data_IF_548894381775
#
_entry.id   IF_548894381775
#
_cell.length_a   1.000
_cell.length_b   1.000
_cell.length_c   1.000
_cell.angle_alpha   90.00
_cell.angle_beta   90.00
_cell.angle_gamma   90.00
#
_symmetry.space_group_name_H-M   'P 1'
#
loop_
_entity.id
_entity.type
_entity.pdbx_description
1 polymer ?
#
# COMPACT_ATOMS: atom_id res chain seq x y z
N UNK A 1 4.16 14.86 9.84
CA UNK A 1 3.82 14.76 7.98
C UNK A 1 3.09 14.45 7.51
N UNK A 2 2.83 15.47 6.77
CA UNK A 2 1.11 15.06 6.02
C UNK A 2 2.19 14.58 4.43
N UNK A 3 1.87 13.47 3.96
CA UNK A 3 2.44 12.88 2.88
C UNK A 3 1.54 13.59 1.99
N UNK A 4 1.78 14.46 1.03
CA UNK A 4 0.87 14.81 -0.01
C UNK A 4 1.44 14.51 -1.66
N UNK A 5 0.80 13.45 -2.13
CA UNK A 5 -0.42 12.83 -2.24
C UNK A 5 -0.21 11.66 -1.08
N UNK A 6 -1.14 11.45 0.13
CA UNK A 6 -1.02 10.29 0.89
C UNK A 6 -0.89 8.76 -0.06
N UNK A 7 0.24 8.21 0.25
CA UNK A 7 0.74 7.01 -0.61
C UNK A 7 0.48 5.91 0.03
N UNK A 8 0.23 4.66 -0.40
CA UNK A 8 0.45 3.40 0.03
C UNK A 8 1.43 2.99 -1.12
N UNK A 9 2.27 2.11 -0.20
CA UNK A 9 3.37 1.21 -1.02
C UNK A 9 3.46 -0.21 -0.72
N UNK A 10 3.22 -1.00 -1.27
CA UNK A 10 3.40 -2.72 -0.83
C UNK A 10 4.44 -3.12 -1.42
N UNK A 11 4.69 -3.94 -0.06
CA UNK A 11 5.91 -4.97 -0.47
C UNK A 11 5.77 -6.11 -0.30
N UNK A 12 6.62 -7.37 -0.59
CA UNK A 12 6.33 -8.51 -0.73
C UNK A 12 8.01 -9.13 -0.76
N UNK A 13 8.07 -9.62 0.83
CA UNK A 13 9.53 -10.17 0.65
C UNK A 13 10.97 -8.98 0.82
N UNK A 14 10.46 -8.14 1.54
CA UNK A 14 11.16 -6.88 1.45
C UNK A 14 11.47 -5.89 0.35
N UNK A 15 11.01 -6.68 -0.63
CA UNK A 15 10.76 -5.78 -1.98
C UNK A 15 9.80 -4.99 -2.99
N UNK A 16 10.21 -3.71 -2.67
CA UNK A 16 8.95 -2.83 -3.51
C UNK A 16 8.53 -3.16 -4.36
N UNK A 17 6.84 -3.03 -4.38
CA UNK A 17 6.05 -3.60 -5.66
C UNK A 17 5.98 -1.95 -6.70
N UNK A 18 5.70 -2.46 -7.61
CA UNK A 18 5.15 -1.62 -8.39
C UNK A 18 4.08 -0.82 -8.65
N UNK A 19 3.18 -1.53 -8.29
CA UNK A 19 1.74 -0.78 -7.87
C UNK A 19 1.73 -0.18 -6.66
N UNK A 20 1.50 1.03 -6.30
CA UNK A 20 1.10 2.09 -5.31
C UNK A 20 -0.28 2.66 -5.24
N UNK A 21 -1.10 3.45 -4.39
CA UNK A 21 -2.18 3.89 -4.09
C UNK A 21 -1.87 4.85 -3.49
N UNK A 22 -2.76 6.26 -4.27
CA UNK A 22 -2.30 7.65 -4.21
C UNK A 22 -3.63 7.87 -3.56
N UNK A 23 -3.91 9.52 -3.35
CA UNK A 23 -4.60 10.19 -2.53
C UNK A 23 -6.02 9.39 -1.62
N UNK A 24 -4.77 8.50 -0.92
CA UNK A 24 -5.77 7.22 0.47
C UNK A 24 -6.10 8.43 1.24
N UNK A 25 -7.52 7.90 1.83
CA UNK A 25 -8.24 9.16 2.73
C UNK A 25 -7.36 8.99 4.10
N UNK A 26 -7.31 10.27 5.01
CA UNK A 26 -6.75 10.65 6.34
C UNK A 26 -6.82 9.11 6.90
N UNK A 27 -8.07 8.38 7.29
CA UNK A 27 -8.41 7.35 8.14
C UNK A 27 -7.22 6.55 7.45
N UNK A 28 -6.40 5.54 8.08
CA UNK A 28 -6.02 4.40 7.43
C UNK A 28 -6.93 2.79 7.69
N UNK A 29 -7.30 3.14 6.52
CA UNK A 29 -8.52 1.49 5.88
C UNK A 29 -7.34 0.79 5.16
N UNK A 30 -7.22 -0.17 5.66
CA UNK A 30 -6.54 -1.39 4.81
C UNK A 30 -7.20 -2.46 3.99
N UNK A 31 -7.61 -2.59 2.53
CA UNK A 31 -8.63 -3.22 2.52
C UNK A 31 -7.59 -4.82 1.45
N UNK A 32 -7.71 -5.63 1.91
CA UNK A 32 -7.14 -6.64 1.24
C UNK A 32 -8.16 -7.64 0.47
N UNK A 33 -7.14 -7.65 -1.01
CA UNK A 33 -8.37 -8.94 -1.88
C UNK A 33 -7.55 -10.28 -1.58
N UNK A 34 -8.88 -11.39 -1.08
CA UNK A 34 -8.30 -12.53 -1.53
C UNK A 34 -9.29 -13.17 -2.12
N UNK A 35 -9.01 -13.98 -2.82
CA UNK A 35 -9.99 -13.96 -4.26
C UNK A 35 -9.48 -15.93 -4.61
N UNK A 36 -8.23 -16.69 -3.79
CA UNK A 36 -8.17 -18.07 -4.03
C UNK A 36 -8.91 -18.77 -2.79
N UNK A 37 -9.42 -20.17 -3.28
CA UNK A 37 -10.35 -20.84 -2.28
C UNK A 37 -8.77 -20.83 -1.05
N UNK A 38 -9.28 -20.95 0.15
CA UNK A 38 -8.54 -21.68 1.41
C UNK A 38 -7.24 -20.56 1.44
N UNK A 39 -7.02 -19.07 0.86
CA UNK A 39 -6.57 -17.71 0.92
C UNK A 39 -6.93 -17.46 2.27
N UNK A 40 -6.19 -16.40 2.89
CA UNK A 40 -5.86 -15.55 3.79
C UNK A 40 -4.43 -15.05 4.12
N UNK A 41 -4.66 -14.20 5.15
CA UNK A 41 -3.55 -13.34 5.81
C UNK A 41 -3.51 -12.97 7.15
N UNK A 42 -2.63 -12.58 7.78
CA UNK A 42 -2.49 -12.62 9.24
C UNK A 42 -1.69 -11.30 9.30
N UNK A 43 -2.80 -10.03 9.85
CA UNK A 43 -1.53 -9.02 10.70
C UNK A 43 -0.87 -9.80 11.54
N UNK A 44 0.73 -9.94 11.61
CA UNK A 44 1.30 -10.06 12.12
C UNK A 44 2.41 -8.66 13.20
N UNK A 45 1.74 -7.40 12.83
CA UNK A 45 2.39 -6.11 13.20
C UNK A 45 1.42 -5.46 12.48
N UNK A 46 1.61 -4.73 13.59
CA UNK A 46 0.53 -2.82 12.98
C UNK A 46 1.23 -1.85 13.49
N UNK A 47 1.86 -1.06 12.93
CA UNK A 47 2.75 0.34 13.56
C UNK A 47 3.12 1.27 12.80
N UNK A 48 2.74 2.61 13.93
CA UNK A 48 3.20 3.78 13.06
C UNK A 48 5.09 4.44 13.00
N UNK A 49 5.46 3.96 11.95
CA UNK A 49 6.62 4.54 11.63
C UNK A 49 6.61 5.94 11.56
N UNK A 50 8.08 6.72 12.01
CA UNK A 50 8.41 7.84 11.86
C UNK A 50 8.75 8.52 10.51
N UNK A 51 9.21 7.29 9.63
CA UNK A 51 9.65 7.70 7.97
C UNK A 51 9.11 6.70 7.33
N UNK A 52 9.29 6.81 5.92
CA UNK A 52 8.78 5.66 4.66
C UNK A 52 9.75 4.74 4.74
N UNK A 53 9.49 3.63 3.77
CA UNK A 53 10.53 2.87 3.37
C UNK A 53 10.67 2.66 1.89
N UNK A 54 9.64 3.58 1.57
CA UNK A 54 9.32 3.59 -0.35
C UNK A 54 10.36 4.19 -0.30
N UNK A 55 11.22 4.14 -1.47
CA UNK A 55 12.41 4.45 -2.15
C UNK A 55 11.94 4.38 -3.76
N UNK A 56 10.28 3.97 -4.11
CA UNK A 56 10.56 4.16 -5.59
C UNK A 56 11.23 2.74 -6.63
N UNK A 57 10.43 2.24 -7.43
CA UNK A 57 10.80 1.60 -8.33
C UNK A 57 10.88 1.89 -9.65
N UNK A 58 11.08 1.29 -10.56
CA UNK A 58 11.23 2.28 -12.21
C UNK A 58 10.39 1.71 -13.03
N UNK A 59 9.33 2.24 -13.35
CA UNK A 59 8.01 2.00 -13.77
C UNK A 59 7.12 1.95 -12.98
N UNK A 60 7.02 2.64 -12.08
CA UNK A 60 5.79 2.32 -10.71
C UNK A 60 4.71 2.75 -11.19
N UNK A 61 3.34 2.20 -11.02
CA UNK A 61 2.28 2.33 -11.50
C UNK A 61 1.67 3.34 -10.05
N UNK A 62 1.26 4.59 -9.83
CA UNK A 62 0.41 5.11 -9.13
C UNK A 62 -1.31 4.30 -9.34
N UNK A 63 -1.99 3.67 -8.72
CA UNK A 63 -3.42 4.19 -8.43
C UNK A 63 -4.21 4.73 -7.99
N UNK A 64 -4.66 5.72 -8.55
CA UNK A 64 -5.98 6.55 -7.78
C UNK A 64 -7.23 5.64 -6.98
N UNK A 65 -6.89 6.07 -5.19
CA UNK A 65 -7.85 5.07 -4.59
C UNK A 65 -9.63 5.85 -5.10
N UNK A 66 -10.18 4.78 -4.86
CA UNK A 66 -11.48 4.80 -5.91
C UNK A 66 -12.16 5.38 -6.44
N UNK A 67 -10.76 5.10 -7.82
CA UNK A 67 -11.03 4.58 -8.73
C UNK A 67 -11.50 2.98 -9.32
N UNK A 68 -11.84 2.80 -10.37
CA UNK A 68 -11.83 1.20 -10.73
C UNK A 68 -10.34 0.98 -11.60
N UNK A 69 -9.32 0.31 -11.42
CA UNK A 69 -8.61 -0.35 -11.78
C UNK A 69 -8.16 -1.77 -12.38
#
# INVERSE_FOLDING_TARGET
MSSNPRKLTVFVDDIEQKYSVINIPQAIRFWSFVQQPNSSFIVTKFERRSFSSAHGVTGSIALEWGKVW
#
